data_IF_495583828190
#
_entry.id   IF_495583828190
#
_cell.length_a   1.000
_cell.length_b   1.000
_cell.length_c   1.000
_cell.angle_alpha   90.00
_cell.angle_beta   90.00
_cell.angle_gamma   90.00
#
_symmetry.space_group_name_H-M   'P 1'
#
loop_
_entity.id
_entity.type
_entity.pdbx_description
1 polymer ?
#
# COMPACT_ATOMS: atom_id res chain seq x y z
N UNK A 1 68.78 -17.39 -14.50
CA UNK A 1 68.37 -16.44 -14.46
C UNK A 1 66.72 -16.28 -15.45
N UNK A 2 66.71 -16.30 -16.69
CA UNK A 2 66.10 -16.13 -17.78
C UNK A 2 65.00 -17.17 -17.41
N UNK A 3 64.97 -18.25 -17.36
CA UNK A 3 63.73 -19.12 -16.86
C UNK A 3 63.19 -18.74 -15.36
N UNK A 4 63.80 -18.59 -14.83
CA UNK A 4 63.06 -17.74 -13.34
C UNK A 4 62.37 -16.67 -13.39
N UNK A 5 63.14 -15.38 -13.87
CA UNK A 5 61.73 -14.72 -14.41
C UNK A 5 60.52 -14.88 -15.37
N UNK A 6 60.63 -15.96 -16.45
CA UNK A 6 60.01 -16.85 -17.22
C UNK A 6 58.75 -16.92 -16.27
N UNK A 7 59.40 -17.68 -15.50
CA UNK A 7 58.07 -18.53 -14.62
C UNK A 7 57.55 -17.69 -13.43
N UNK A 8 57.91 -16.43 -13.08
CA UNK A 8 57.47 -14.97 -12.41
C UNK A 8 56.46 -14.21 -13.17
N UNK A 9 56.45 -14.25 -13.89
CA UNK A 9 55.81 -13.32 -14.95
C UNK A 9 54.45 -14.40 -15.50
N UNK A 10 54.73 -15.75 -16.06
CA UNK A 10 53.73 -16.57 -15.75
C UNK A 10 52.87 -16.46 -14.60
N UNK A 11 53.00 -16.54 -13.44
CA UNK A 11 52.38 -16.98 -12.16
C UNK A 11 51.21 -15.30 -12.01
N UNK A 12 52.22 -14.41 -12.22
CA UNK A 12 51.63 -12.83 -11.95
C UNK A 12 50.47 -12.49 -13.43
N UNK A 13 50.75 -13.33 -14.16
CA UNK A 13 49.05 -13.17 -15.16
C UNK A 13 48.19 -13.72 -15.15
N UNK A 14 48.37 -15.10 -14.32
CA UNK A 14 47.55 -15.55 -13.44
C UNK A 14 46.47 -15.28 -12.41
N UNK A 15 46.91 -14.86 -11.83
CA UNK A 15 46.62 -14.01 -10.29
C UNK A 15 45.46 -12.53 -10.86
N UNK A 16 45.70 -12.10 -11.94
CA UNK A 16 44.95 -10.89 -12.61
C UNK A 16 43.89 -10.96 -13.06
N UNK A 17 43.10 -12.33 -13.37
CA UNK A 17 41.99 -12.66 -13.76
C UNK A 17 40.66 -12.68 -12.25
N UNK A 18 41.10 -12.63 -11.36
CA UNK A 18 40.44 -13.37 -9.98
C UNK A 18 39.50 -11.97 -9.97
N UNK A 19 39.91 -10.35 -10.19
CA UNK A 19 39.06 -9.16 -10.08
C UNK A 19 38.16 -9.08 -11.17
N UNK A 20 37.14 -10.03 -11.42
CA UNK A 20 36.00 -9.76 -12.27
C UNK A 20 34.48 -10.47 -12.15
N UNK A 21 34.07 -9.23 -11.49
CA UNK A 21 32.73 -9.44 -11.12
C UNK A 21 32.60 -8.69 -9.54
N UNK A 22 32.81 -6.96 -10.15
CA UNK A 22 31.78 -6.43 -9.15
C UNK A 22 30.24 -6.33 -8.76
N UNK A 23 29.58 -6.87 -7.57
CA UNK A 23 27.90 -7.41 -7.89
C UNK A 23 27.39 -6.28 -7.33
N UNK A 24 27.04 -5.90 -8.14
CA UNK A 24 26.79 -3.97 -8.19
C UNK A 24 24.37 -4.47 -8.09
N UNK A 25 24.34 -5.88 -8.22
CA UNK A 25 22.87 -6.11 -8.23
C UNK A 25 22.10 -5.45 -6.93
N UNK A 26 22.90 -4.75 -5.80
CA UNK A 26 21.92 -4.23 -5.01
C UNK A 26 22.02 -2.72 -4.98
N UNK A 27 22.76 -2.28 -6.17
CA UNK A 27 22.83 -0.55 -6.26
C UNK A 27 21.42 0.49 -6.66
N UNK A 28 21.36 1.03 -5.71
CA UNK A 28 20.47 1.75 -5.87
C UNK A 28 18.66 0.94 -5.64
N UNK A 29 18.71 -0.36 -4.97
CA UNK A 29 18.11 -0.73 -4.21
C UNK A 29 17.52 0.07 -2.64
N UNK A 30 16.30 0.14 -2.81
CA UNK A 30 15.59 0.91 -1.68
C UNK A 30 14.68 0.00 -0.52
N UNK A 31 14.67 0.52 0.54
CA UNK A 31 14.38 0.06 1.94
C UNK A 31 13.09 -0.46 1.81
N UNK A 32 12.54 -1.66 1.79
CA UNK A 32 11.08 -1.95 2.08
C UNK A 32 9.89 -0.58 2.44
N UNK A 33 9.30 -0.54 2.16
CA UNK A 33 7.97 0.03 1.91
C UNK A 33 6.59 -0.25 1.60
N UNK A 34 5.53 0.17 2.66
CA UNK A 34 4.39 -0.03 2.58
C UNK A 34 3.40 0.91 2.15
N UNK A 35 2.17 0.49 1.00
CA UNK A 35 1.51 1.71 0.81
C UNK A 35 -0.24 1.45 0.08
N UNK A 36 -1.43 1.78 0.38
CA UNK A 36 -2.25 1.64 -0.46
C UNK A 36 -2.32 1.95 -1.79
N UNK A 37 -2.25 0.79 -2.76
CA UNK A 37 -2.43 1.05 -4.21
C UNK A 37 -3.31 2.37 -4.73
N UNK A 38 -4.66 1.99 -4.64
CA UNK A 38 -5.53 3.03 -4.72
C UNK A 38 -5.58 4.19 -4.02
N UNK A 39 -4.68 4.89 -3.28
CA UNK A 39 -4.34 5.49 -2.25
C UNK A 39 -5.13 6.89 -3.09
N UNK A 40 -5.83 7.69 -1.74
CA UNK A 40 -6.28 9.54 -2.00
C UNK A 40 -7.94 9.07 -2.30
N UNK A 41 -8.85 9.93 -3.29
CA UNK A 41 -10.02 9.59 -3.39
C UNK A 41 -10.66 8.89 -4.14
N UNK A 42 -11.59 8.15 -3.92
CA UNK A 42 -12.62 7.06 -4.50
C UNK A 42 -13.88 7.37 -4.62
N UNK A 43 -14.44 7.23 -5.46
CA UNK A 43 -15.94 7.09 -5.83
C UNK A 43 -16.26 5.69 -6.03
N UNK A 44 -17.17 5.26 -5.39
CA UNK A 44 -17.71 3.79 -5.71
C UNK A 44 -19.27 3.93 -5.96
N UNK A 45 -19.69 3.94 -6.90
CA UNK A 45 -21.26 3.58 -7.44
C UNK A 45 -21.62 2.51 -6.77
N UNK A 46 -22.75 2.58 -5.72
CA UNK A 46 -23.23 1.28 -5.30
C UNK A 46 -25.15 1.56 -5.37
N UNK A 47 -25.55 0.53 -6.03
CA UNK A 47 -26.92 0.53 -6.30
C UNK A 47 -27.30 0.60 -5.19
N UNK A 48 -28.73 1.26 -4.99
CA UNK A 48 -29.82 1.39 -3.89
C UNK A 48 -30.21 0.09 -3.32
N UNK A 49 -30.47 -0.75 -3.62
CA UNK A 49 -30.94 -2.37 -3.94
C UNK A 49 -30.16 -3.05 -3.37
N UNK A 50 -28.88 -3.20 -4.03
CA UNK A 50 -27.60 -3.91 -4.09
C UNK A 50 -26.75 -4.05 -3.04
N UNK A 51 -25.72 -4.48 -3.56
CA UNK A 51 -24.29 -3.81 -2.84
C UNK A 51 -23.05 -3.71 -4.04
N UNK A 52 -21.84 -2.89 -3.48
CA UNK A 52 -21.23 -2.55 -4.50
C UNK A 52 -19.75 -3.20 -3.33
N UNK A 53 -19.03 -3.89 -4.47
CA UNK A 53 -17.76 -4.03 -4.27
C UNK A 53 -16.62 -3.10 -4.50
N UNK A 54 -15.35 -3.06 -3.07
CA UNK A 54 -14.29 -1.71 -3.72
C UNK A 54 -12.76 -3.07 -3.02
N UNK A 55 -12.13 -3.13 -3.74
CA UNK A 55 -10.86 -3.83 -3.47
C UNK A 55 -9.83 -2.95 -3.20
N UNK A 56 -9.67 -2.77 -1.51
CA UNK A 56 -8.58 -2.13 -1.34
C UNK A 56 -7.04 -3.30 -1.62
N UNK A 57 -5.94 -2.23 -2.13
CA UNK A 57 -4.52 -3.19 -2.20
C UNK A 57 -3.78 -2.93 -1.21
N UNK A 58 -3.20 -3.40 -0.56
CA UNK A 58 -1.47 -2.92 0.62
C UNK A 58 -0.43 -3.56 -0.17
N UNK A 59 0.39 -2.93 -0.85
CA UNK A 59 1.25 -3.58 -1.18
C UNK A 59 2.76 -2.99 -0.48
N UNK A 60 3.64 -3.85 -0.26
CA UNK A 60 5.05 -4.06 -0.09
C UNK A 60 6.05 -4.22 -1.00
N UNK A 61 6.31 -2.67 -1.56
CA UNK A 61 7.55 -2.77 -2.58
C UNK A 61 9.29 -2.65 -1.56
N UNK A 62 10.01 -2.85 -2.40
CA UNK A 62 11.43 -2.63 -1.76
C UNK A 62 12.47 -3.83 -2.22
N UNK A 63 13.54 -3.74 -1.24
CA UNK A 63 14.42 -4.98 -1.51
C UNK A 63 13.75 -6.65 -1.23
N UNK A 64 13.00 -6.62 -0.39
CA UNK A 64 11.91 -7.52 -0.39
C UNK A 64 13.06 -8.42 1.00
N UNK A 65 13.36 -7.50 2.01
CA UNK A 65 14.28 -8.19 3.19
C UNK A 65 13.38 -8.23 4.42
N UNK A 66 12.23 -7.05 4.68
CA UNK A 66 11.75 -6.85 6.28
C UNK A 66 10.00 -7.36 6.12
N UNK A 67 9.96 -8.20 7.10
CA UNK A 67 8.45 -8.56 7.33
C UNK A 67 7.99 -7.22 7.71
N UNK A 68 6.59 -7.27 7.81
CA UNK A 68 6.17 -6.38 8.24
C UNK A 68 4.51 -6.44 8.85
N UNK A 69 4.17 -5.94 9.82
CA UNK A 69 2.30 -6.12 10.40
C UNK A 69 1.63 -4.98 10.20
N UNK A 70 0.95 -4.56 9.59
CA UNK A 70 0.29 -3.72 8.55
C UNK A 70 -1.42 -4.25 9.24
N UNK A 71 -1.97 -2.80 9.39
CA UNK A 71 -3.53 -3.03 9.36
C UNK A 71 -4.06 -1.50 8.38
N UNK A 72 -5.13 -1.68 8.28
CA UNK A 72 -6.06 -0.51 7.50
C UNK A 72 -7.22 -0.53 8.64
N UNK A 73 -7.18 1.27 8.74
CA UNK A 73 -7.97 1.63 10.28
C UNK A 73 -9.13 2.80 9.32
N UNK A 74 -10.13 2.73 10.36
CA UNK A 74 -10.92 3.91 9.83
C UNK A 74 -10.77 5.26 10.42
N UNK A 75 -10.22 6.13 9.68
CA UNK A 75 -9.37 7.39 10.50
C UNK A 75 -9.86 8.81 10.56
N UNK A 76 -10.84 9.33 11.49
CA UNK A 76 -11.10 10.58 11.65
C UNK A 76 -10.41 11.27 11.58
N UNK A 77 -8.99 11.60 11.64
CA UNK A 77 -8.07 12.42 11.34
C UNK A 77 -8.12 12.94 10.17
N UNK A 78 -7.73 11.73 9.09
CA UNK A 78 -7.81 11.87 7.81
C UNK A 78 -9.17 12.67 7.13
N UNK A 79 -10.36 12.19 7.39
CA UNK A 79 -11.66 12.99 7.25
C UNK A 79 -11.51 14.66 7.60
N UNK A 80 -10.85 14.91 8.48
CA UNK A 80 -11.08 16.13 9.07
C UNK A 80 -10.40 16.86 7.80
N UNK A 81 -8.63 16.67 7.93
CA UNK A 81 -7.96 17.02 7.20
C UNK A 81 -8.49 17.49 5.95
N UNK A 82 -9.04 16.42 4.96
CA UNK A 82 -9.81 16.84 3.84
C UNK A 82 -10.76 17.60 3.60
N UNK A 83 -11.60 17.75 4.79
CA UNK A 83 -12.60 18.59 5.17
C UNK A 83 -12.54 20.42 5.20
N UNK A 84 -11.48 20.40 6.07
CA UNK A 84 -11.04 21.31 5.87
C UNK A 84 -10.04 22.00 4.52
N UNK A 85 -9.29 21.04 3.89
CA UNK A 85 -8.37 21.42 2.83
C UNK A 85 -9.32 21.01 1.51
N UNK A 86 -10.31 20.85 1.25
CA UNK A 86 -11.65 20.75 0.30
C UNK A 86 -12.47 21.58 0.73
N UNK A 87 -12.76 21.68 1.70
CA UNK A 87 -13.77 23.10 2.12
C UNK A 87 -15.20 22.25 2.12
N UNK A 88 -15.12 20.84 2.73
CA UNK A 88 -16.19 19.57 2.23
C UNK A 88 -16.83 19.64 3.63
N UNK A 89 -18.01 18.93 4.07
CA UNK A 89 -18.61 18.87 5.02
C UNK A 89 -18.89 16.98 5.13
N UNK A 90 -18.06 16.30 4.70
CA UNK A 90 -18.59 15.13 4.80
C UNK A 90 -18.44 14.40 6.26
N UNK A 91 -19.14 13.41 6.32
CA UNK A 91 -19.23 12.49 8.02
C UNK A 91 -18.48 10.96 7.45
N UNK A 92 -18.38 10.49 8.60
CA UNK A 92 -17.61 8.89 8.21
C UNK A 92 -19.23 8.06 8.42
N UNK A 93 -19.36 7.28 6.90
CA UNK A 93 -20.22 6.21 7.19
C UNK A 93 -20.63 5.64 7.83
N UNK A 94 -21.43 5.27 8.19
CA UNK A 94 -22.34 4.13 9.60
C UNK A 94 -21.48 2.98 9.34
N UNK A 95 -20.93 2.51 10.17
CA UNK A 95 -20.42 0.78 10.30
C UNK A 95 -21.20 -0.24 9.61
N UNK A 96 -22.77 -0.36 10.23
CA UNK A 96 -23.68 -0.94 9.73
C UNK A 96 -23.81 -1.06 8.06
N UNK A 97 -23.16 0.46 7.50
CA UNK A 97 -23.56 0.15 5.89
C UNK A 97 -22.43 -0.60 5.27
N UNK A 98 -21.52 -0.85 5.77
CA UNK A 98 -20.35 -1.53 5.23
C UNK A 98 -19.83 -3.02 5.58
N UNK A 99 -18.83 -3.74 5.18
CA UNK A 99 -18.29 -4.86 5.53
C UNK A 99 -16.68 -4.76 5.03
N UNK A 100 -15.48 -4.60 5.83
CA UNK A 100 -14.36 -5.13 5.74
C UNK A 100 -13.62 -6.59 5.61
N UNK A 101 -13.63 -7.03 4.89
CA UNK A 101 -13.24 -8.48 4.23
C UNK A 101 -11.85 -9.47 5.76
N UNK A 102 -10.87 -8.29 5.56
CA UNK A 102 -9.64 -8.48 6.06
C UNK A 102 -8.89 -6.89 6.52
N UNK A 103 -8.64 -6.60 7.65
CA UNK A 103 -8.34 -5.54 8.48
C UNK A 103 -6.53 -5.37 8.86
N UNK A 104 -5.96 -6.30 8.63
CA UNK A 104 -4.60 -7.20 9.12
C UNK A 104 -4.10 -7.74 8.49
N UNK A 105 -2.56 -7.30 8.13
CA UNK A 105 -2.03 -7.89 7.03
C UNK A 105 -0.17 -8.57 7.76
N UNK A 106 -0.13 -10.25 7.67
CA UNK A 106 1.37 -10.30 8.30
C UNK A 106 1.85 -10.33 6.94
N UNK A 107 2.93 -9.26 6.40
CA UNK A 107 3.67 -9.92 5.24
C UNK A 107 5.33 -10.45 5.72
N UNK A 108 5.22 -11.79 4.78
CA UNK A 108 6.69 -11.97 4.99
C UNK A 108 7.47 -11.32 4.23
N UNK A 109 9.01 -11.47 4.12
CA UNK A 109 9.79 -10.91 3.54
C UNK A 109 9.62 -10.85 2.19
N UNK A 110 8.82 -12.36 1.19
CA UNK A 110 8.57 -12.52 -0.17
C UNK A 110 7.29 -12.13 -0.75
N UNK A 111 6.18 -11.59 0.45
CA UNK A 111 4.46 -11.08 0.21
C UNK A 111 5.06 -9.50 -0.09
N UNK A 112 4.11 -9.98 -1.51
CA UNK A 112 4.50 -8.23 -2.02
C UNK A 112 2.87 -7.31 -1.81
N UNK A 113 1.76 -8.26 -1.86
CA UNK A 113 0.68 -7.62 -1.06
C UNK A 113 -0.47 -8.57 -0.88
N UNK A 114 -1.59 -7.75 0.01
CA UNK A 114 -2.13 -7.99 0.33
C UNK A 114 -3.52 -7.35 -0.26
N UNK A 115 -4.81 -8.11 -0.65
CA UNK A 115 -6.01 -7.75 -1.14
C UNK A 115 -7.48 -7.43 0.65
N UNK A 116 -8.21 -6.49 0.55
CA UNK A 116 -9.36 -6.61 1.58
C UNK A 116 -10.28 -6.39 0.23
N UNK A 117 -11.58 -7.10 0.13
CA UNK A 117 -12.69 -6.34 0.01
C UNK A 117 -13.30 -5.41 0.65
N UNK A 118 -14.00 -4.46 0.05
CA UNK A 118 -15.14 -3.73 1.42
C UNK A 118 -16.26 -4.07 0.04
N UNK A 119 -17.11 -4.27 1.24
CA UNK A 119 -18.87 -4.35 0.31
C UNK A 119 -19.54 -3.40 0.99
N UNK A 120 -20.49 -2.26 -0.03
CA UNK A 120 -21.07 -1.29 0.65
C UNK A 120 -22.25 -1.73 0.42
N UNK A 121 -23.56 -1.63 1.69
CA UNK A 121 -25.11 -2.13 1.16
C UNK A 121 -25.86 -0.78 0.83
N UNK A 122 -26.18 -0.79 -0.54
CA UNK A 122 -26.79 0.27 -0.34
C UNK A 122 -28.37 0.13 -0.16
N UNK A 123 -29.08 -0.92 0.20
CA UNK A 123 -30.23 -1.17 1.15
C UNK A 123 -30.36 -0.30 2.75
N UNK A 124 -28.84 -0.53 3.04
CA UNK A 124 -28.70 0.00 4.31
C UNK A 124 -28.60 1.71 4.03
N UNK A 125 -27.53 2.21 3.14
CA UNK A 125 -26.81 3.38 2.84
C UNK A 125 -27.92 4.45 2.49
N UNK A 126 -29.19 3.82 1.44
CA UNK A 126 -30.43 4.56 1.82
C UNK A 126 -31.03 5.05 2.70
N UNK A 127 -30.53 4.67 4.03
CA UNK A 127 -31.56 5.34 5.02
C UNK A 127 -31.10 6.35 5.55
N UNK A 128 -29.38 6.62 5.18
CA UNK A 128 -28.73 7.61 5.73
C UNK A 128 -28.35 9.20 4.61
N UNK A 129 -28.49 8.47 3.46
CA UNK A 129 -28.25 9.71 2.11
C UNK A 129 -29.44 9.19 0.72
N UNK A 130 -29.58 10.40 0.00
CA UNK A 130 -30.26 10.12 -1.08
C UNK A 130 -29.37 9.71 -2.45
N UNK A 131 -30.00 9.24 -3.29
CA UNK A 131 -29.52 8.76 -4.56
C UNK A 131 -28.60 10.48 -5.29
N UNK A 132 -27.47 9.84 -5.68
CA UNK A 132 -26.73 11.15 -6.39
C UNK A 132 -26.12 11.90 -4.87
N UNK A 133 -26.28 11.81 -3.91
CA UNK A 133 -25.93 12.51 -2.79
C UNK A 133 -24.73 12.03 -2.38
N UNK A 134 -23.66 13.16 -1.96
CA UNK A 134 -22.23 12.94 -1.47
C UNK A 134 -22.02 13.14 -0.20
N UNK A 135 -22.26 12.57 1.32
CA UNK A 135 -22.90 13.07 2.71
C UNK A 135 -21.70 12.15 3.27
N UNK A 136 -21.46 10.78 3.02
CA UNK A 136 -20.88 9.76 3.93
C UNK A 136 -19.70 9.53 3.34
N UNK A 137 -18.50 9.39 3.96
CA UNK A 137 -17.13 8.43 3.16
C UNK A 137 -16.88 7.64 4.04
N UNK A 138 -16.09 6.90 3.62
CA UNK A 138 -14.70 6.18 4.48
C UNK A 138 -13.85 6.20 4.61
N UNK A 139 -13.21 6.72 5.46
CA UNK A 139 -11.85 7.35 5.42
C UNK A 139 -10.63 6.28 5.71
N UNK A 140 -9.74 5.48 5.11
CA UNK A 140 -9.16 4.42 5.60
C UNK A 140 -7.92 4.81 5.65
N UNK A 141 -6.90 4.85 6.35
CA UNK A 141 -5.87 4.88 6.78
C UNK A 141 -4.66 3.58 7.41
N UNK A 142 -3.53 3.48 6.54
CA UNK A 142 -2.54 2.16 7.21
C UNK A 142 -1.86 2.38 7.91
N UNK A 143 -1.74 1.84 9.33
CA UNK A 143 -0.96 1.38 10.28
C UNK A 143 0.08 0.46 9.80
N UNK A 144 1.81 0.91 10.58
CA UNK A 144 2.57 -0.35 10.07
C UNK A 144 2.99 -0.58 11.71
N UNK A 145 2.91 -1.85 11.99
CA UNK A 145 4.08 -1.85 13.59
C UNK A 145 5.46 -2.15 13.31
N UNK A 146 5.76 -2.10 13.70
CA UNK A 146 7.40 -2.51 13.59
C UNK A 146 8.24 -0.96 12.81
N UNK A 147 9.98 -1.42 12.07
CA UNK A 147 10.64 -0.68 11.46
C UNK A 147 10.51 -0.55 9.78
N UNK A 148 9.43 -1.36 9.50
CA UNK A 148 9.14 -0.74 7.96
C UNK A 148 8.76 0.31 7.43
N UNK A 149 9.25 1.40 6.54
CA UNK A 149 8.97 2.56 6.43
C UNK A 149 6.94 2.52 5.73
N UNK A 150 6.43 3.81 5.76
CA UNK A 150 5.27 4.09 5.18
C UNK A 150 5.30 4.84 3.87
N UNK A 151 5.06 4.74 2.73
CA UNK A 151 4.83 5.99 2.08
C UNK A 151 3.60 6.65 2.38
N UNK A 152 3.98 7.94 3.20
CA UNK A 152 3.16 8.64 3.36
C UNK A 152 2.30 9.15 2.91
N UNK A 153 2.75 9.70 1.21
CA UNK A 153 1.52 10.04 0.57
C UNK A 153 0.37 9.18 -0.23
N UNK A 154 0.72 8.04 0.30
CA UNK A 154 -0.04 6.85 -0.58
C UNK A 154 -0.25 5.82 1.18
N UNK A 155 -0.73 6.35 2.10
CA UNK A 155 -1.26 5.40 3.11
C UNK A 155 -2.39 5.93 3.65
N UNK A 156 -3.10 6.80 2.69
CA UNK A 156 -4.50 7.05 3.24
C UNK A 156 -5.47 7.10 1.99
N UNK A 157 -6.51 6.84 2.04
CA UNK A 157 -7.90 6.41 0.97
C UNK A 157 -9.01 7.22 1.34
N UNK A 158 -9.57 7.76 0.65
CA UNK A 158 -11.40 7.85 1.16
C UNK A 158 -12.57 7.88 -0.14
N UNK A 159 -13.39 6.45 0.25
CA UNK A 159 -13.99 6.07 -0.56
C UNK A 159 -15.44 6.72 -0.31
N UNK A 160 -16.14 7.45 -1.38
CA UNK A 160 -17.27 8.13 -0.94
C UNK A 160 -18.42 7.53 -1.96
N UNK A 161 -19.15 6.30 -1.32
CA UNK A 161 -20.51 5.68 -1.85
C UNK A 161 -20.93 6.63 -2.33
N UNK A 162 -21.44 6.51 -3.70
CA UNK A 162 -22.74 6.98 -4.27
C UNK A 162 -23.34 6.45 -4.53
N UNK A 163 -24.66 6.34 -3.85
CA UNK A 163 -26.34 5.62 -4.45
C UNK A 163 -26.20 6.14 -6.12
N UNK A 164 -26.74 4.98 -6.58
CA UNK A 164 -27.60 4.95 -8.12
C UNK A 164 -29.15 4.52 -8.29
#
# INVERSE_FOLDING_TARGET
>A
MKNLIIKIIMVVTSISFFIACEDNRMDGMVKDKVYLVQSGVQEVYVNYRDFADYTVTVYKSGIGEQTANVSIEVDEETLKVYNEEENTSFEIIPDVCYSISKTNFDFSTSTVSYKSLITFDGDIIKRYQQRGEKKYVLPLKLHVDGNVDVNETSSRMILIPILE
#
